data_IF_199057393319
#
_entry.id   IF_199057393319
#
_cell.length_a   1.000
_cell.length_b   1.000
_cell.length_c   1.000
_cell.angle_alpha   90.00
_cell.angle_beta   90.00
_cell.angle_gamma   90.00
#
_symmetry.space_group_name_H-M   'P 1'
#
loop_
_entity.id
_entity.type
_entity.pdbx_description
1 polymer ?
#
# COMPACT_ATOMS: atom_id res chain seq x y z
N UNK A 1 -44.46 -16.26 12.32
CA UNK A 1 -43.78 -17.37 10.72
C UNK A 1 -43.44 -16.84 9.95
N UNK A 2 -44.20 -16.14 8.78
CA UNK A 2 -43.52 -15.35 7.53
C UNK A 2 -42.89 -13.73 8.02
N UNK A 3 -43.37 -12.95 8.74
CA UNK A 3 -42.91 -11.94 9.39
C UNK A 3 -41.76 -12.00 9.83
N UNK A 4 -41.51 -13.01 10.77
CA UNK A 4 -40.20 -13.32 11.23
C UNK A 4 -39.08 -13.85 9.50
N UNK A 5 -39.42 -14.84 9.29
CA UNK A 5 -38.65 -14.38 8.36
C UNK A 5 -38.22 -13.76 7.13
N UNK A 6 -39.44 -13.02 6.74
CA UNK A 6 -38.56 -11.70 6.12
C UNK A 6 -37.83 -10.62 6.57
N UNK A 7 -37.99 -10.70 8.28
CA UNK A 7 -36.99 -9.65 9.15
C UNK A 7 -35.69 -10.22 8.78
N UNK A 8 -35.81 -11.76 9.09
CA UNK A 8 -34.07 -12.59 9.19
C UNK A 8 -33.80 -12.09 7.95
N UNK A 9 -34.32 -12.49 6.34
CA UNK A 9 -34.02 -12.33 5.44
C UNK A 9 -33.60 -10.72 5.29
N UNK A 10 -33.97 -9.77 5.41
CA UNK A 10 -33.69 -8.30 5.14
C UNK A 10 -32.72 -8.26 6.15
N UNK A 11 -32.37 -8.88 7.46
CA UNK A 11 -30.77 -8.92 8.19
C UNK A 11 -29.88 -9.41 7.54
N UNK A 12 -30.15 -10.09 6.50
CA UNK A 12 -28.97 -11.39 6.45
C UNK A 12 -28.68 -10.47 4.98
N UNK A 13 -28.97 -10.02 4.20
CA UNK A 13 -29.25 -9.44 3.08
C UNK A 13 -28.16 -7.83 3.05
N UNK A 14 -28.67 -7.33 4.33
CA UNK A 14 -27.63 -6.15 4.96
C UNK A 14 -26.42 -6.39 5.73
N UNK A 15 -26.33 -7.58 6.10
CA UNK A 15 -24.52 -8.53 6.47
C UNK A 15 -23.85 -8.62 5.63
N UNK A 16 -24.67 -8.96 4.45
CA UNK A 16 -24.06 -9.08 3.03
C UNK A 16 -23.65 -8.65 2.04
N UNK A 17 -23.68 -7.16 2.48
CA UNK A 17 -23.52 -5.69 1.69
C UNK A 17 -23.05 -5.28 1.88
N UNK A 18 -22.31 -5.35 3.31
CA UNK A 18 -21.33 -4.69 3.94
C UNK A 18 -19.82 -5.21 3.41
N UNK A 19 -19.44 -4.16 2.33
CA UNK A 19 -17.79 -4.45 2.22
C UNK A 19 -16.69 -4.78 2.89
N UNK A 20 -16.40 -6.32 3.06
CA UNK A 20 -15.40 -6.62 4.24
C UNK A 20 -13.80 -6.15 3.90
N UNK A 21 -13.72 -4.49 4.02
CA UNK A 21 -12.38 -4.18 3.80
C UNK A 21 -11.53 -4.61 5.04
N UNK A 22 -10.78 -5.46 4.50
CA UNK A 22 -9.66 -6.07 4.77
C UNK A 22 -8.28 -4.93 4.63
N UNK A 23 -8.33 -4.15 5.70
CA UNK A 23 -7.23 -3.01 5.47
C UNK A 23 -5.96 -3.72 5.95
N UNK A 24 -5.05 -3.22 5.20
CA UNK A 24 -3.55 -3.43 6.09
C UNK A 24 -3.29 -3.11 6.85
N UNK A 25 -2.93 -3.85 8.20
CA UNK A 25 -2.49 -3.46 9.08
C UNK A 25 -1.69 -2.87 9.39
N UNK A 26 -1.18 -1.90 9.17
CA UNK A 26 0.09 -1.60 9.51
C UNK A 26 0.36 -0.92 10.57
N UNK A 27 0.13 -1.02 11.58
CA UNK A 27 0.22 -0.78 12.57
C UNK A 27 1.46 -1.63 13.08
N UNK A 28 3.00 -0.67 13.70
CA UNK A 28 4.07 -1.58 14.23
C UNK A 28 4.87 -2.09 13.07
N UNK A 29 4.40 -1.87 11.89
CA UNK A 29 5.28 -1.77 11.03
C UNK A 29 6.82 -1.48 11.39
N UNK A 30 7.75 -2.32 10.91
CA UNK A 30 9.32 -1.42 11.15
C UNK A 30 9.43 -0.82 9.76
N UNK A 31 8.92 -0.95 9.20
CA UNK A 31 8.82 -0.49 7.22
C UNK A 31 7.78 -0.78 6.31
N UNK A 32 6.87 0.71 5.81
CA UNK A 32 6.23 0.65 4.88
C UNK A 32 6.30 2.01 3.72
N UNK A 33 6.57 1.24 2.79
CA UNK A 33 6.59 2.22 1.44
C UNK A 33 5.84 1.89 0.51
N UNK A 34 5.58 2.80 -0.35
CA UNK A 34 4.82 2.51 -1.78
C UNK A 34 5.04 3.54 -2.84
N UNK A 35 5.68 2.89 -3.89
CA UNK A 35 6.30 3.71 -5.02
C UNK A 35 5.16 4.20 -5.69
N UNK A 36 3.96 3.94 -5.65
CA UNK A 36 2.44 4.54 -6.11
C UNK A 36 2.42 5.87 -5.14
N UNK A 37 2.55 5.81 -4.04
CA UNK A 37 2.21 6.59 -3.09
C UNK A 37 3.21 7.69 -3.00
N UNK A 38 2.95 9.48 -3.60
CA UNK A 38 3.24 10.41 -3.77
C UNK A 38 4.16 10.76 -2.13
N UNK A 39 3.25 10.52 -1.13
CA UNK A 39 3.90 10.73 0.67
C UNK A 39 5.00 9.63 0.60
N UNK A 40 5.22 8.92 -0.10
CA UNK A 40 6.37 7.35 -0.33
C UNK A 40 7.73 8.11 -1.17
N UNK A 41 7.31 8.66 -2.19
CA UNK A 41 8.10 8.92 -2.59
C UNK A 41 7.21 10.18 -4.28
N UNK A 42 8.04 11.38 -4.19
CA UNK A 42 7.08 11.78 -5.03
C UNK A 42 7.60 11.92 -6.48
N UNK A 43 8.38 10.77 -6.92
CA UNK A 43 8.75 11.08 -8.10
C UNK A 43 10.69 11.40 -8.56
N UNK A 44 11.05 12.55 -7.13
CA UNK A 44 12.36 13.12 -7.48
C UNK A 44 13.17 12.83 -6.25
N UNK A 45 14.71 13.01 -6.48
CA UNK A 45 15.70 12.51 -5.43
C UNK A 45 16.12 11.49 -5.35
N UNK A 46 16.35 10.85 -3.65
CA UNK A 46 17.12 9.61 -3.34
C UNK A 46 16.41 8.71 -2.18
N UNK A 47 15.38 9.80 -1.69
CA UNK A 47 15.11 9.61 -0.28
C UNK A 47 13.61 8.92 -0.49
N UNK A 48 13.08 7.58 -0.06
CA UNK A 48 11.68 7.23 0.21
C UNK A 48 11.44 7.29 1.43
N UNK A 49 10.37 7.66 1.48
CA UNK A 49 9.32 8.22 3.08
C UNK A 49 9.12 6.91 3.25
N UNK A 50 9.30 6.56 4.54
CA UNK A 50 8.51 5.66 5.52
C UNK A 50 6.85 5.80 5.69
N UNK A 51 6.11 5.39 5.40
CA UNK A 51 4.53 5.72 5.69
C UNK A 51 4.04 4.68 6.92
N UNK A 52 5.21 4.06 7.59
CA UNK A 52 5.09 3.27 9.15
C UNK A 52 5.43 4.29 10.39
N UNK A 53 5.32 3.80 11.51
CA UNK A 53 5.39 5.01 12.99
C UNK A 53 6.75 4.43 12.82
N UNK A 54 7.46 4.20 12.68
CA UNK A 54 9.10 3.62 12.78
C UNK A 54 10.13 4.86 12.08
N UNK A 55 9.54 6.07 11.48
CA UNK A 55 9.84 6.89 10.84
C UNK A 55 11.28 6.50 9.86
N UNK A 56 11.44 5.31 9.70
CA UNK A 56 13.15 4.28 9.02
C UNK A 56 12.94 5.07 7.11
N UNK A 57 12.62 5.95 7.01
CA UNK A 57 13.58 6.45 5.61
C UNK A 57 14.32 5.78 5.29
N UNK A 58 14.18 5.78 3.87
CA UNK A 58 15.06 4.99 3.09
C UNK A 58 15.99 5.93 2.25
N UNK A 59 17.29 5.42 1.40
CA UNK A 59 17.81 6.20 0.82
C UNK A 59 18.19 5.05 -0.36
N UNK A 60 18.24 5.69 -1.84
CA UNK A 60 18.29 4.60 -2.70
C UNK A 60 19.90 4.88 -2.99
N UNK A 61 20.64 3.90 -3.08
CA UNK A 61 21.82 3.79 -3.23
C UNK A 61 22.52 3.45 -4.71
N UNK A 62 23.71 3.97 -4.94
CA UNK A 62 23.08 2.99 -6.26
C UNK A 62 23.29 3.72 -7.74
N UNK A 63 22.75 2.87 -8.66
CA UNK A 63 21.86 3.43 -9.99
C UNK A 63 20.47 3.29 -9.57
N UNK A 64 19.70 3.03 -8.61
CA UNK A 64 18.41 2.59 -8.77
C UNK A 64 17.47 3.66 -9.38
N UNK A 65 16.63 3.16 -9.88
CA UNK A 65 15.96 4.25 -11.13
C UNK A 65 13.89 4.09 -10.23
N UNK A 66 13.29 5.39 -10.54
CA UNK A 66 11.79 5.29 -10.12
C UNK A 66 11.48 5.17 -12.00
N UNK A 67 10.33 4.38 -11.66
CA UNK A 67 9.77 4.08 -12.89
C UNK A 67 8.22 4.36 -12.73
N UNK A 68 7.77 5.39 -13.65
CA UNK A 68 6.16 5.64 -13.51
C UNK A 68 5.67 5.65 -14.99
N UNK A 69 5.26 4.75 -15.74
CA UNK A 69 5.10 5.06 -17.08
C UNK A 69 3.31 4.62 -17.17
N UNK A 70 2.96 5.10 -17.91
CA UNK A 70 0.77 4.93 -18.43
C UNK A 70 0.93 3.17 -18.41
N UNK A 71 2.23 2.62 -18.62
CA UNK A 71 1.29 1.28 -19.05
C UNK A 71 2.02 0.15 -18.22
N UNK A 72 2.65 0.94 -17.20
CA UNK A 72 3.14 0.16 -15.84
C UNK A 72 3.28 0.48 -14.48
N UNK A 73 2.96 -0.54 -13.05
CA UNK A 73 2.65 0.12 -11.92
C UNK A 73 3.90 1.04 -11.63
N UNK A 74 3.89 2.51 -10.78
CA UNK A 74 5.27 2.88 -10.41
C UNK A 74 5.86 1.94 -9.33
N UNK A 75 7.10 2.04 -9.79
CA UNK A 75 8.49 1.23 -8.77
C UNK A 75 9.54 1.52 -8.90
N UNK A 76 10.49 0.78 -7.81
CA UNK A 76 11.77 1.22 -8.21
C UNK A 76 12.40 -0.14 -9.20
N UNK A 77 13.38 0.66 -9.72
CA UNK A 77 13.96 -0.92 -10.56
C UNK A 77 15.47 -0.21 -10.38
N UNK A 78 16.28 -1.86 -9.87
CA UNK A 78 17.43 -2.37 -9.29
C UNK A 78 17.87 -3.48 -10.49
N UNK A 79 18.95 -2.66 -11.10
CA UNK A 79 19.64 -3.18 -12.63
C UNK A 79 20.78 -3.88 -12.05
N UNK A 80 20.58 -4.56 -10.80
CA UNK A 80 21.51 -5.67 -9.82
C UNK A 80 23.04 -4.92 -10.24
N UNK A 81 23.13 -3.58 -10.98
CA UNK A 81 24.70 -3.66 -10.17
C UNK A 81 25.48 -3.00 -9.33
N UNK A 82 24.98 -3.04 -8.02
CA UNK A 82 25.92 -2.46 -6.90
C UNK A 82 24.06 -1.48 -6.17
N UNK A 83 22.88 -2.03 -6.85
CA UNK A 83 21.74 -0.93 -6.45
C UNK A 83 21.24 -1.66 -4.78
N UNK A 84 20.95 -0.73 -3.70
CA UNK A 84 20.23 -1.32 -2.49
C UNK A 84 19.59 0.01 -2.04
N UNK A 85 19.07 -0.32 -0.82
CA UNK A 85 18.09 0.92 -0.24
C UNK A 85 19.14 0.76 1.39
N UNK A 86 18.98 2.01 1.75
CA UNK A 86 20.30 2.26 3.27
C UNK A 86 19.13 3.56 3.87
#
# INVERSE_FOLDING_TARGET
>A
MYKDLRKLLLLLVVLLSIPLRGGQNSNNLVLHFDASNSLSYNGSGNTINDLSSSDNDLKMMGGVSFVNSANDIPHFNFDGNGDYLK
#
